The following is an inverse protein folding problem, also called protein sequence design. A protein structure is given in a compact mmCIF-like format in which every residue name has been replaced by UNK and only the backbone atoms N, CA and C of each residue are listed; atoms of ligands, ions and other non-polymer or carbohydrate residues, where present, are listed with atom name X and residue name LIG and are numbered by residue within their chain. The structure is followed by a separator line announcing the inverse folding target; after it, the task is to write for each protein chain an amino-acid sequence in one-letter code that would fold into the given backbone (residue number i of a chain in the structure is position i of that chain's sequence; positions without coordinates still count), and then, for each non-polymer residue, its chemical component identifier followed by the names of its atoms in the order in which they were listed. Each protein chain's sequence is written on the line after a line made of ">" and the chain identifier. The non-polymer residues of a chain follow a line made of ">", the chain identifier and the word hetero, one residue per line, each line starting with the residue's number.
data_IF_549086442470
#
_entry.id   IF_549086442470
#
_cell.length_a   1.000
_cell.length_b   1.000
_cell.length_c   1.000
_cell.angle_alpha   90.00
_cell.angle_beta   90.00
_cell.angle_gamma   90.00
#
_symmetry.space_group_name_H-M   'P 1'
#
loop_
_entity.id
_entity.type
_entity.pdbx_description
1 polymer ?
#
# COMPACT_ATOMS: atom_id res chain seq x y z
N UNK A 1 59.24 15.41 48.88
CA UNK A 1 59.34 14.70 47.68
C UNK A 1 59.90 13.19 48.30
N UNK A 2 59.12 12.46 48.21
CA UNK A 2 59.50 10.80 48.75
C UNK A 2 59.95 10.27 48.05
N UNK A 3 60.85 9.44 47.49
CA UNK A 3 61.40 8.57 46.84
C UNK A 3 61.40 6.56 47.49
N UNK A 4 60.80 6.03 46.78
CA UNK A 4 61.45 4.40 47.12
C UNK A 4 60.78 3.54 47.90
N UNK A 5 60.56 2.78 47.03
CA UNK A 5 60.68 0.96 47.38
C UNK A 5 59.81 0.60 48.71
N UNK A 6 59.21 -0.80 48.38
CA UNK A 6 58.97 -1.78 48.98
C UNK A 6 58.26 -2.81 47.96
N UNK A 7 59.23 -3.52 47.65
CA UNK A 7 58.44 -5.21 47.12
C UNK A 7 57.64 -6.36 48.02
N UNK A 8 56.68 -6.95 48.03
CA UNK A 8 56.28 -7.69 48.76
C UNK A 8 54.97 -8.66 48.37
N UNK A 9 55.73 -9.97 47.71
CA UNK A 9 54.87 -11.11 47.44
C UNK A 9 53.47 -11.44 48.77
N UNK A 10 52.73 -12.04 47.66
CA UNK A 10 51.63 -13.05 48.43
C UNK A 10 50.14 -13.16 48.40
N UNK A 11 49.21 -13.82 47.68
CA UNK A 11 48.56 -14.58 47.27
C UNK A 11 48.27 -15.32 48.41
N UNK A 12 47.46 -15.74 48.95
CA UNK A 12 46.68 -17.11 49.12
C UNK A 12 45.35 -16.70 49.07
N UNK A 13 44.30 -17.71 47.87
CA UNK A 13 43.38 -18.39 48.24
C UNK A 13 41.67 -18.14 49.01
N UNK A 14 41.20 -18.79 47.72
CA UNK A 14 39.08 -18.48 47.22
C UNK A 14 38.87 -19.28 48.94
N UNK A 15 37.70 -18.72 49.19
CA UNK A 15 36.84 -19.40 49.96
C UNK A 15 35.57 -18.79 49.81
N UNK A 16 34.23 -18.03 49.98
CA UNK A 16 33.59 -19.04 49.76
C UNK A 16 31.84 -18.49 49.00
N UNK A 17 31.36 -19.07 48.50
CA UNK A 17 30.00 -19.01 48.35
C UNK A 17 29.35 -18.67 46.93
N UNK A 18 28.64 -19.06 45.48
CA UNK A 18 27.60 -18.36 44.85
C UNK A 18 26.73 -18.47 45.20
N UNK A 19 26.01 -16.90 45.36
CA UNK A 19 24.47 -16.64 45.68
C UNK A 19 23.87 -16.86 44.21
N UNK A 20 23.38 -18.40 44.50
CA UNK A 20 22.51 -18.33 43.47
C UNK A 20 21.46 -17.79 43.18
N UNK A 21 21.08 -16.43 43.01
CA UNK A 21 19.61 -16.06 42.54
C UNK A 21 19.10 -16.81 41.38
N UNK A 22 17.86 -17.24 41.81
CA UNK A 22 16.74 -18.41 41.09
C UNK A 22 16.32 -17.17 40.00
N UNK A 23 16.89 -17.25 38.77
CA UNK A 23 16.44 -16.81 37.42
C UNK A 23 15.39 -17.79 37.38
N UNK A 24 14.08 -17.13 38.35
CA UNK A 24 12.38 -17.99 37.63
C UNK A 24 12.67 -18.02 36.10
N UNK A 25 12.95 -19.13 35.46
CA UNK A 25 12.63 -20.02 34.17
C UNK A 25 10.93 -19.31 33.80
N UNK A 26 10.39 -19.38 34.49
CA UNK A 26 8.81 -18.80 34.11
C UNK A 26 8.97 -17.31 33.55
N UNK A 27 9.76 -16.61 33.66
CA UNK A 27 9.46 -14.80 33.37
C UNK A 27 9.92 -14.69 32.10
N UNK A 28 11.07 -15.25 31.57
CA UNK A 28 11.52 -15.60 30.18
C UNK A 28 10.57 -16.27 29.01
N UNK A 29 9.49 -16.77 29.75
CA UNK A 29 8.59 -17.54 28.45
C UNK A 29 8.02 -16.12 28.56
N UNK A 30 7.37 -15.68 29.04
CA UNK A 30 6.41 -14.53 28.87
C UNK A 30 6.78 -13.27 28.21
N UNK A 31 7.71 -12.94 28.32
CA UNK A 31 8.56 -11.77 27.25
C UNK A 31 8.61 -12.08 25.81
N UNK A 32 8.90 -13.51 25.71
CA UNK A 32 9.08 -14.10 24.69
C UNK A 32 7.79 -14.29 23.83
N UNK A 33 6.76 -14.55 24.33
CA UNK A 33 5.35 -14.48 24.10
C UNK A 33 4.82 -13.42 23.72
N UNK A 34 4.99 -12.44 24.84
CA UNK A 34 4.25 -11.07 24.10
C UNK A 34 5.11 -10.62 22.81
N UNK A 35 6.50 -10.72 22.62
CA UNK A 35 7.35 -9.68 21.42
C UNK A 35 6.78 -10.77 20.56
N UNK A 36 6.58 -11.78 20.65
CA UNK A 36 6.37 -12.85 19.35
C UNK A 36 4.91 -12.37 18.76
N UNK A 37 3.85 -12.13 19.85
CA UNK A 37 2.37 -11.22 19.52
C UNK A 37 2.85 -10.26 18.50
N UNK A 38 3.60 -9.07 19.35
CA UNK A 38 3.51 -8.13 18.81
C UNK A 38 4.33 -7.97 17.64
N UNK A 39 5.23 -8.92 17.30
CA UNK A 39 5.97 -9.01 15.93
C UNK A 39 4.77 -8.98 14.83
N UNK A 40 3.70 -10.56 15.15
CA UNK A 40 2.79 -11.12 14.48
C UNK A 40 1.70 -9.99 13.73
N UNK A 41 1.64 -9.25 15.08
CA UNK A 41 0.45 -7.87 14.80
C UNK A 41 1.02 -6.67 13.83
N UNK A 42 2.76 -6.46 14.22
CA UNK A 42 3.27 -5.38 12.99
C UNK A 42 3.00 -6.04 11.82
N UNK A 43 3.61 -7.29 11.78
CA UNK A 43 3.57 -8.12 10.13
C UNK A 43 2.49 -8.28 9.57
N UNK A 44 1.29 -8.52 9.97
CA UNK A 44 0.21 -8.12 9.69
C UNK A 44 -0.86 -6.63 9.44
N UNK A 45 -0.38 -6.19 10.29
CA UNK A 45 -0.67 -4.48 9.68
C UNK A 45 0.27 -4.27 8.29
N UNK A 46 1.45 -4.61 7.85
CA UNK A 46 2.42 -4.38 7.04
C UNK A 46 1.72 -5.01 5.37
N UNK A 47 1.35 -6.09 6.10
CA UNK A 47 0.75 -6.79 4.96
C UNK A 47 -0.72 -6.69 4.61
N UNK A 48 -1.14 -6.09 5.46
CA UNK A 48 -2.97 -5.34 5.17
C UNK A 48 -2.56 -3.63 4.65
N UNK A 49 -1.72 -3.18 4.30
CA UNK A 49 -1.28 -1.70 3.96
C UNK A 49 -0.48 -2.07 2.57
N UNK A 50 0.05 -3.60 2.50
CA UNK A 50 0.88 -3.52 0.98
C UNK A 50 -0.31 -4.04 0.15
N UNK A 51 -1.77 -4.54 0.64
CA UNK A 51 -3.01 -5.13 -0.13
C UNK A 51 -3.56 -3.70 -0.62
N UNK A 52 -3.51 -2.38 -0.07
CA UNK A 52 -4.24 -1.38 -0.37
C UNK A 52 -4.20 -0.28 -1.65
N UNK A 53 -2.92 -0.94 -2.15
CA UNK A 53 -2.03 -0.05 -3.39
C UNK A 53 -3.37 -0.82 -4.75
N UNK A 54 -4.37 0.40 -4.69
CA UNK A 54 -5.51 0.21 -5.55
C UNK A 54 -5.00 -0.67 -7.51
N UNK A 55 -5.50 -1.27 -7.87
CA UNK A 55 -5.12 -1.75 -8.97
C UNK A 55 -5.63 -1.00 -10.21
N UNK A 56 -4.72 -0.39 -10.69
CA UNK A 56 -4.15 0.71 -11.72
C UNK A 56 -3.58 -0.49 -12.95
N UNK A 57 -3.71 -1.96 -12.92
CA UNK A 57 -2.90 -3.01 -13.36
C UNK A 57 -1.69 -2.33 -14.14
N UNK A 58 -1.41 -2.36 -15.24
CA UNK A 58 -0.41 -1.74 -16.35
C UNK A 58 -0.35 -0.44 -16.28
N UNK A 59 -1.24 0.47 -15.61
CA UNK A 59 -1.25 1.54 -16.05
C UNK A 59 -0.61 2.58 -15.17
N UNK A 60 0.20 3.60 -15.71
CA UNK A 60 1.09 4.48 -14.38
C UNK A 60 -0.28 5.34 -13.68
N UNK A 61 0.40 6.09 -12.37
CA UNK A 61 -0.66 7.00 -12.34
C UNK A 61 -0.70 8.65 -12.86
N UNK A 62 -1.54 9.15 -13.21
CA UNK A 62 -2.12 9.76 -14.07
C UNK A 62 -2.20 9.58 -15.46
N UNK A 63 -2.11 8.21 -15.71
CA UNK A 63 -2.03 8.17 -17.39
C UNK A 63 -3.33 8.07 -17.67
N UNK A 64 -3.66 8.67 -18.41
CA UNK A 64 -5.51 8.30 -19.42
C UNK A 64 -4.97 8.07 -20.89
N UNK A 65 -6.19 7.14 -20.98
CA UNK A 65 -6.82 6.68 -22.31
C UNK A 65 -7.87 6.91 -23.02
N UNK A 66 -8.30 6.64 -24.25
CA UNK A 66 -9.48 6.79 -24.52
C UNK A 66 -9.66 5.27 -25.52
N UNK A 67 -11.33 5.58 -25.73
CA UNK A 67 -11.63 4.41 -26.17
C UNK A 67 -12.90 4.41 -26.74
N UNK A 68 -13.40 3.78 -27.91
CA UNK A 68 -13.92 4.49 -28.78
C UNK A 68 -15.17 2.78 -29.27
N UNK A 69 -16.02 2.63 -30.13
CA UNK A 69 -16.69 1.91 -31.21
C UNK A 69 -15.38 1.11 -32.08
N UNK A 70 -15.34 -0.72 -31.72
CA UNK A 70 -16.51 -1.18 -31.23
C UNK A 70 -16.65 -0.91 -29.56
N UNK A 71 -15.32 -0.90 -28.54
CA UNK A 71 -15.48 -0.47 -27.49
C UNK A 71 -16.19 0.32 -26.74
N UNK A 72 -16.62 0.18 -25.41
CA UNK A 72 -17.68 1.96 -24.61
C UNK A 72 -16.52 3.06 -25.06
N UNK A 73 -17.36 3.94 -25.58
CA UNK A 73 -16.69 5.25 -26.08
C UNK A 73 -16.83 5.98 -24.30
N UNK A 74 -15.32 5.42 -23.64
CA UNK A 74 -14.68 6.63 -22.82
C UNK A 74 -13.19 6.95 -22.35
N UNK A 75 -12.97 8.20 -21.55
CA UNK A 75 -11.68 8.31 -21.40
C UNK A 75 -11.67 7.92 -19.96
N UNK A 76 -10.53 7.21 -20.04
CA UNK A 76 -9.67 6.15 -18.52
C UNK A 76 -8.71 7.57 -17.84
N UNK A 77 -8.47 7.30 -16.85
CA UNK A 77 -7.66 7.60 -15.98
C UNK A 77 -6.82 6.73 -14.73
N UNK A 78 -6.33 6.17 -14.69
CA UNK A 78 -5.42 5.55 -13.38
C UNK A 78 -5.36 7.12 -12.33
N UNK A 79 -6.01 6.95 -11.03
CA UNK A 79 -5.89 8.02 -10.17
C UNK A 79 -5.93 7.50 -8.77
N UNK A 80 -5.24 7.64 -8.00
CA UNK A 80 -4.91 7.31 -6.83
C UNK A 80 -4.89 5.53 -6.31
N UNK A 81 -4.83 4.85 -7.07
CA UNK A 81 -4.15 3.74 -7.29
C UNK A 81 -5.78 2.94 -8.26
N UNK A 82 -6.68 3.96 -8.64
CA UNK A 82 -7.93 3.51 -9.15
C UNK A 82 -8.12 3.82 -10.69
N UNK A 83 -8.69 2.87 -11.25
CA UNK A 83 -9.70 3.64 -12.58
C UNK A 83 -10.55 4.44 -12.83
N UNK A 84 -10.48 5.45 -13.04
CA UNK A 84 -11.58 6.61 -13.44
C UNK A 84 -12.15 6.46 -14.51
N UNK A 85 -13.40 6.34 -14.62
CA UNK A 85 -13.94 6.75 -16.25
C UNK A 85 -14.48 7.60 -16.73
N UNK A 86 -14.96 8.48 -17.33
CA UNK A 86 -15.66 9.41 -17.87
C UNK A 86 -16.66 8.97 -18.70
N UNK A 87 -17.51 8.73 -19.36
CA UNK A 87 -18.27 8.06 -20.12
C UNK A 87 -18.97 9.47 -20.98
N UNK A 88 -19.51 9.47 -22.34
CA UNK A 88 -20.62 10.16 -22.67
C UNK A 88 -21.54 10.73 -21.81
N UNK A 89 -22.18 11.76 -21.84
CA UNK A 89 -23.48 11.98 -21.33
C UNK A 89 -24.70 11.39 -21.80
N UNK A 90 -25.85 10.58 -21.38
CA UNK A 90 -26.63 10.35 -22.18
C UNK A 90 -27.81 10.98 -23.03
N UNK A 91 -27.66 10.69 -24.36
CA UNK A 91 -28.79 11.63 -25.14
C UNK A 91 -29.80 11.39 -25.28
N UNK A 92 -31.06 12.16 -25.43
CA UNK A 92 -32.55 11.71 -25.10
C UNK A 92 -33.45 13.19 -25.60
N UNK A 93 -33.99 13.04 -26.51
CA UNK A 93 -35.09 13.89 -27.16
C UNK A 93 -36.59 13.49 -27.03
N UNK A 94 -37.48 14.12 -26.73
CA UNK A 94 -38.93 13.81 -26.58
C UNK A 94 -39.40 14.39 -28.19
N UNK A 95 -38.42 14.66 -28.72
CA UNK A 95 -38.92 15.47 -30.43
C UNK A 95 -38.90 14.29 -30.83
N UNK A 96 -39.87 13.40 -31.92
CA UNK A 96 -40.18 12.68 -32.44
C UNK A 96 -38.36 12.76 -33.66
N UNK A 97 -38.73 14.13 -34.60
CA UNK A 97 -37.40 14.86 -35.45
C UNK A 97 -36.31 14.37 -34.95
N UNK A 98 -36.07 14.79 -34.01
CA UNK A 98 -34.74 14.35 -33.66
C UNK A 98 -34.13 13.25 -33.77
N UNK A 99 -32.91 13.23 -33.99
CA UNK A 99 -32.01 11.96 -34.84
C UNK A 99 -30.91 11.66 -34.18
N UNK A 100 -30.09 10.92 -33.56
CA UNK A 100 -29.17 10.40 -33.04
C UNK A 100 -27.76 10.50 -34.81
N UNK A 101 -27.00 11.48 -34.48
CA UNK A 101 -25.69 11.61 -35.19
C UNK A 101 -24.69 10.37 -35.72
N UNK A 102 -24.70 9.42 -36.51
CA UNK A 102 -24.14 8.33 -36.74
C UNK A 102 -22.76 8.91 -36.19
N UNK A 103 -22.06 7.76 -35.58
CA UNK A 103 -20.43 7.94 -34.86
C UNK A 103 -19.63 7.45 -36.04
N UNK A 104 -18.12 8.28 -36.46
CA UNK A 104 -17.47 7.22 -37.02
C UNK A 104 -17.12 6.12 -36.01
N UNK A 105 -16.75 4.75 -37.31
CA UNK A 105 -15.69 3.96 -36.81
C UNK A 105 -14.65 4.42 -36.33
N UNK A 106 -14.31 4.11 -34.96
CA UNK A 106 -12.61 3.98 -34.34
C UNK A 106 -12.63 5.41 -34.18
N UNK A 107 -13.65 6.36 -34.30
CA UNK A 107 -13.47 7.49 -33.09
C UNK A 107 -13.39 7.16 -31.88
N UNK A 108 -12.51 7.96 -31.30
CA UNK A 108 -12.01 8.05 -29.65
C UNK A 108 -12.68 8.56 -28.96
N UNK A 109 -13.00 9.04 -27.62
CA UNK A 109 -13.74 9.84 -27.01
C UNK A 109 -12.77 11.05 -26.98
N UNK A 110 -13.07 12.54 -27.07
CA UNK A 110 -15.22 12.48 -26.60
C UNK A 110 -15.75 12.50 -28.23
N UNK A 111 -14.81 12.18 -29.38
CA UNK A 111 -15.32 12.44 -30.61
C UNK A 111 -16.38 11.07 -31.39
N UNK A 112 -16.38 9.88 -30.08
CA UNK A 112 -16.85 8.60 -30.23
C UNK A 112 -18.80 8.81 -29.41
N UNK A 113 -19.20 10.31 -28.79
CA UNK A 113 -19.73 10.47 -28.01
C UNK A 113 -20.92 10.55 -29.18
N UNK A 114 -22.25 9.81 -28.77
CA UNK A 114 -23.48 10.35 -29.54
C UNK A 114 -24.02 12.18 -29.43
N UNK A 115 -24.14 12.39 -30.44
CA UNK A 115 -25.09 13.43 -30.34
C UNK A 115 -26.01 13.55 -31.23
N UNK A 116 -27.45 14.43 -30.71
CA UNK A 116 -28.75 14.69 -31.06
C UNK A 116 -28.76 15.73 -31.87
N UNK A 117 -29.07 15.97 -33.27
CA UNK A 117 -29.59 17.05 -34.03
C UNK A 117 -31.10 16.69 -34.57
N UNK A 118 -31.38 17.77 -34.03
CA UNK A 118 -32.64 18.61 -34.49
C UNK A 118 -32.99 19.54 -35.32
N UNK A 119 -34.38 19.28 -35.92
CA UNK A 119 -34.25 20.47 -37.12
C UNK A 119 -34.93 21.99 -36.90
#
# INVERSE_FOLDING_TARGET
>A
MIFSHAEGLVEPEQRDRPVQHSVNKNQTSIFKMVHQRFLLCALACLLLVAAVRGECGDYKEGQKWQTGPPDTCAQYMCKDGTIRAKTCAPVYSDNPKCKVKPVPAGAQYPACCPTIECP
#
